data_IF_958667366984
#
_entry.id   IF_958667366984
#
_cell.length_a   1.000
_cell.length_b   1.000
_cell.length_c   1.000
_cell.angle_alpha   90.00
_cell.angle_beta   90.00
_cell.angle_gamma   90.00
#
_symmetry.space_group_name_H-M   'P 1'
#
loop_
_entity.id
_entity.type
_entity.pdbx_description
1 polymer ?
#
# COMPACT_ATOMS: atom_id res chain seq x y z
N UNK A 1 -14.63 -2.67 -6.77
CA UNK A 1 -13.82 -2.97 -5.33
C UNK A 1 -14.62 -4.31 -4.75
N UNK A 2 -13.99 -4.91 -4.65
CA UNK A 2 -13.85 -6.60 -4.27
C UNK A 2 -13.48 -6.73 -3.07
N UNK A 3 -14.45 -7.46 -2.15
CA UNK A 3 -13.93 -7.85 -0.46
C UNK A 3 -13.36 -9.50 -0.38
N UNK A 4 -11.64 -9.80 0.15
CA UNK A 4 -11.45 -10.98 -0.22
C UNK A 4 -12.15 -11.93 0.91
N UNK A 5 -12.29 -13.54 0.01
CA UNK A 5 -12.70 -14.12 1.02
C UNK A 5 -12.55 -14.60 2.64
N UNK A 6 -13.60 -15.12 3.33
CA UNK A 6 -13.12 -15.45 5.14
C UNK A 6 -12.04 -15.47 5.26
N UNK A 7 -10.98 -16.61 5.01
CA UNK A 7 -9.71 -17.06 5.36
C UNK A 7 -8.94 -15.98 5.09
N UNK A 8 -9.39 -15.13 3.90
CA UNK A 8 -8.07 -13.77 3.79
C UNK A 8 -8.54 -12.64 4.36
N UNK A 9 -9.63 -12.62 5.01
CA UNK A 9 -10.00 -11.18 5.99
C UNK A 9 -8.67 -10.94 6.89
N UNK A 10 -8.53 -10.21 7.10
CA UNK A 10 -7.45 -9.42 7.89
C UNK A 10 -5.91 -9.26 7.47
N UNK A 11 -5.84 -10.37 6.49
CA UNK A 11 -4.48 -10.41 5.95
C UNK A 11 -4.46 -9.55 4.35
N UNK A 12 -5.63 -9.69 3.60
CA UNK A 12 -6.15 -8.66 2.48
C UNK A 12 -7.25 -7.80 3.24
N UNK A 13 -7.04 -6.41 2.65
CA UNK A 13 -8.22 -5.18 2.99
C UNK A 13 -9.15 -5.29 2.17
N UNK A 14 -8.55 -5.53 0.22
CA UNK A 14 -9.61 -5.56 -0.45
C UNK A 14 -9.01 -5.48 -2.00
N UNK A 15 -9.60 -6.15 -2.85
CA UNK A 15 -9.29 -5.90 -4.14
C UNK A 15 -9.76 -4.86 -4.48
N UNK A 16 -9.00 -3.59 -5.78
CA UNK A 16 -9.14 -2.95 -6.54
C UNK A 16 -8.93 -3.17 -7.96
N UNK A 17 -10.27 -3.74 -8.69
CA UNK A 17 -10.08 -3.47 -9.95
C UNK A 17 -10.17 -1.97 -11.06
N UNK A 18 -9.23 -1.90 -11.88
CA UNK A 18 -8.63 -0.52 -12.43
C UNK A 18 -8.32 -0.81 -14.05
N UNK A 19 -9.18 0.11 -14.55
CA UNK A 19 -9.26 0.48 -16.20
C UNK A 19 -8.99 1.87 -16.35
N UNK A 20 -7.82 2.58 -16.61
CA UNK A 20 -7.52 3.15 -17.66
C UNK A 20 -7.25 3.86 -18.59
N UNK A 21 -8.14 4.28 -19.27
CA UNK A 21 -7.62 4.77 -20.71
C UNK A 21 -7.78 6.51 -21.58
N UNK A 22 -7.38 6.31 -22.02
CA UNK A 22 -7.55 7.89 -22.88
C UNK A 22 -6.46 9.10 -22.09
N UNK A 23 -5.48 8.91 -21.89
CA UNK A 23 -4.47 9.43 -21.24
C UNK A 23 -3.50 9.74 -21.68
N UNK A 24 -2.81 11.11 -21.93
CA UNK A 24 -1.94 11.23 -22.33
C UNK A 24 -0.35 10.65 -21.73
N UNK A 25 0.65 9.69 -22.51
CA UNK A 25 1.51 9.03 -21.19
C UNK A 25 2.05 10.18 -20.39
N UNK A 26 2.74 9.25 -19.36
CA UNK A 26 3.54 10.47 -18.17
C UNK A 26 3.87 9.61 -16.91
N UNK A 27 4.29 10.21 -16.18
CA UNK A 27 4.79 9.42 -14.62
C UNK A 27 3.76 9.93 -13.60
N UNK A 28 3.17 8.83 -12.94
CA UNK A 28 2.86 8.78 -11.73
C UNK A 28 3.36 8.65 -10.15
N UNK A 29 3.02 9.04 -8.87
CA UNK A 29 3.76 8.75 -8.03
C UNK A 29 3.39 7.32 -7.33
N UNK A 30 3.84 6.66 -7.07
CA UNK A 30 3.61 5.45 -6.40
C UNK A 30 3.69 5.98 -4.62
N UNK A 31 2.72 6.41 -3.87
CA UNK A 31 2.62 6.75 -3.08
C UNK A 31 2.80 5.85 -1.80
N UNK A 32 3.78 5.98 -0.50
CA UNK A 32 3.72 5.27 0.81
C UNK A 32 2.27 5.03 1.25
N UNK A 33 2.12 3.73 1.37
CA UNK A 33 0.73 3.50 1.84
C UNK A 33 0.84 2.43 3.25
N UNK A 34 -0.07 1.87 3.90
CA UNK A 34 -0.18 1.22 5.22
C UNK A 34 -0.16 -0.09 4.55
N UNK A 35 -0.50 -0.35 3.50
CA UNK A 35 -0.73 -1.74 2.75
C UNK A 35 0.49 -1.88 2.34
N UNK A 36 1.28 -3.16 1.59
CA UNK A 36 2.04 -3.16 1.04
C UNK A 36 1.41 -3.12 -0.76
N UNK A 37 1.98 -3.13 -1.44
CA UNK A 37 1.87 -2.89 -3.41
C UNK A 37 1.66 -4.25 -3.41
N UNK A 38 0.84 -4.65 -4.09
CA UNK A 38 0.69 -5.92 -4.97
C UNK A 38 -0.63 -5.53 -5.85
N UNK A 39 0.01 -5.51 -7.16
CA UNK A 39 -0.57 -5.31 -8.64
C UNK A 39 -0.35 -6.49 -9.68
N UNK A 40 -1.66 -6.97 -9.99
CA UNK A 40 -1.11 -7.74 -10.80
C UNK A 40 -1.93 -6.93 -12.28
N UNK A 41 -0.67 -6.24 -12.94
CA UNK A 41 -1.40 -6.03 -14.36
C UNK A 41 -1.95 -6.98 -15.35
N UNK A 42 -3.23 -6.27 -16.10
CA UNK A 42 -3.89 -7.65 -17.29
C UNK A 42 -3.83 -6.98 -18.19
N UNK A 43 -3.45 -5.51 -18.20
CA UNK A 43 -3.08 -5.12 -19.56
C UNK A 43 -1.09 -4.71 -19.99
N UNK A 44 -0.42 -3.32 -20.41
CA UNK A 44 0.85 -3.55 -20.43
C UNK A 44 1.53 -3.63 -18.71
N UNK A 45 2.65 -3.99 -18.42
CA UNK A 45 4.11 -3.98 -17.09
C UNK A 45 3.53 -2.65 -16.78
N UNK A 46 3.99 -2.74 -15.38
CA UNK A 46 4.19 -1.35 -14.84
C UNK A 46 5.32 -1.11 -14.75
N UNK A 47 5.89 -0.28 -15.27
CA UNK A 47 7.13 0.20 -15.58
C UNK A 47 7.40 1.28 -14.01
N UNK A 48 8.56 0.73 -13.59
CA UNK A 48 8.83 1.58 -12.30
C UNK A 48 10.10 2.56 -12.38
N UNK A 49 10.17 4.03 -13.30
CA UNK A 49 11.26 4.47 -13.48
C UNK A 49 12.57 5.01 -12.72
N UNK A 50 11.50 4.75 -11.60
CA UNK A 50 12.39 5.27 -9.92
C UNK A 50 11.72 4.50 -9.14
N UNK A 51 12.67 4.24 -8.65
CA UNK A 51 12.53 2.78 -6.71
C UNK A 51 12.82 3.79 -6.06
N UNK A 52 11.77 3.31 -5.15
CA UNK A 52 11.54 4.55 -3.69
C UNK A 52 13.20 4.54 -2.90
N UNK A 53 13.60 2.87 -3.24
CA UNK A 53 14.96 2.73 -2.73
C UNK A 53 15.85 3.31 -3.88
N UNK A 54 16.78 4.36 -4.18
CA UNK A 54 17.57 5.09 -5.19
C UNK A 54 18.46 3.72 -5.56
N UNK A 55 19.16 2.98 -4.85
CA UNK A 55 20.07 1.51 -5.57
C UNK A 55 19.22 0.45 -6.35
N UNK A 56 18.02 0.47 -5.96
CA UNK A 56 17.88 -0.67 -6.85
C UNK A 56 17.41 0.15 -8.07
N UNK A 57 17.55 -0.34 -9.44
CA UNK A 57 17.22 -0.27 -10.84
C UNK A 57 15.80 -0.17 -11.43
N UNK A 58 15.38 0.68 -11.95
CA UNK A 58 14.16 1.27 -12.99
C UNK A 58 14.22 -0.78 -13.00
N UNK A 59 12.70 -1.12 -13.17
CA UNK A 59 12.34 -2.45 -13.90
C UNK A 59 10.62 -2.27 -14.14
N UNK A 60 10.14 -3.22 -14.80
CA UNK A 60 8.86 -3.42 -14.86
C UNK A 60 8.19 -4.79 -14.86
N UNK A 61 7.39 -4.95 -14.63
CA UNK A 61 6.69 -5.89 -13.81
C UNK A 61 5.37 -6.21 -14.25
N UNK A 62 5.08 -7.59 -14.25
CA UNK A 62 3.82 -7.83 -14.56
C UNK A 62 2.99 -8.22 -13.55
N UNK A 63 3.65 -8.43 -12.23
CA UNK A 63 3.00 -8.70 -10.89
C UNK A 63 4.09 -8.16 -9.74
N UNK A 64 4.24 -6.87 -9.89
CA UNK A 64 4.58 -5.96 -8.50
C UNK A 64 4.19 -6.60 -7.11
N UNK A 65 5.06 -6.61 -6.30
CA UNK A 65 4.94 -6.73 -4.81
C UNK A 65 5.87 -6.05 -4.76
N UNK A 66 5.46 -5.27 -3.73
CA UNK A 66 6.25 -4.00 -2.98
C UNK A 66 6.14 -3.73 -1.41
N UNK A 67 6.95 -3.48 -0.87
CA UNK A 67 7.21 -3.54 0.59
C UNK A 67 6.65 -2.15 1.29
N UNK A 68 6.31 -1.96 2.47
CA UNK A 68 6.00 -0.76 3.13
C UNK A 68 6.95 0.81 2.46
N UNK A 69 6.62 1.71 2.24
CA UNK A 69 7.90 2.68 1.82
C UNK A 69 7.91 3.85 2.75
N UNK A 70 9.14 4.82 2.64
CA UNK A 70 8.84 5.65 3.10
C UNK A 70 9.36 6.79 2.39
N UNK A 71 9.63 6.81 0.69
CA UNK A 71 8.93 7.95 -0.32
C UNK A 71 8.48 7.24 -1.36
N UNK A 72 8.15 8.25 -2.46
CA UNK A 72 7.51 7.61 -3.96
C UNK A 72 8.34 7.34 -4.18
N UNK A 73 7.49 5.94 -5.11
CA UNK A 73 7.93 5.42 -6.17
C UNK A 73 7.66 6.42 -7.85
N UNK A 74 8.44 6.47 -8.66
CA UNK A 74 8.02 6.83 -9.92
C UNK A 74 7.37 5.87 -11.02
N UNK A 75 6.45 5.97 -11.19
CA UNK A 75 6.39 4.85 -12.38
C UNK A 75 5.49 5.52 -13.29
N UNK A 76 5.44 5.00 -14.72
CA UNK A 76 5.28 5.22 -16.29
C UNK A 76 3.82 4.37 -16.40
N UNK A 77 3.51 5.24 -17.17
CA UNK A 77 2.04 5.02 -17.72
C UNK A 77 1.57 5.49 -19.16
N UNK A 78 1.41 4.65 -19.95
CA UNK A 78 1.15 4.38 -21.41
C UNK A 78 -0.91 5.64 -21.42
N UNK A 79 -1.46 5.00 -22.39
CA UNK A 79 -2.66 5.60 -23.05
C UNK A 79 -3.31 4.64 -22.26
N UNK A 80 -3.08 2.86 -21.78
CA UNK A 80 -3.78 2.15 -20.87
C UNK A 80 -3.26 1.90 -19.74
N UNK A 81 -4.07 1.76 -18.77
CA UNK A 81 -3.70 0.60 -17.62
C UNK A 81 -4.54 0.29 -17.55
N UNK A 82 -4.76 -1.45 -17.25
CA UNK A 82 -5.76 -2.52 -16.79
C UNK A 82 -4.94 -3.38 -15.69
N UNK A 83 -5.99 -3.62 -14.66
CA UNK A 83 -5.63 -4.26 -13.65
C UNK A 83 -5.75 -4.65 -12.28
N UNK A 84 -5.54 -5.92 -11.57
CA UNK A 84 -5.71 -5.79 -9.81
C UNK A 84 -4.84 -5.17 -9.15
N UNK A 85 -5.23 -4.10 -8.23
CA UNK A 85 -4.86 -3.69 -6.95
C UNK A 85 -5.49 -4.44 -5.46
N UNK A 86 -4.03 -5.19 -4.84
CA UNK A 86 -4.58 -6.16 -3.96
C UNK A 86 -3.89 -5.52 -2.44
N UNK A 87 -4.87 -4.64 -1.81
CA UNK A 87 -4.21 -3.86 -0.46
C UNK A 87 -4.05 -5.06 0.82
N UNK A 88 -2.47 -5.85 0.35
CA UNK A 88 -2.21 -6.74 1.47
C UNK A 88 -1.54 -6.05 2.60
N UNK A 89 -2.05 -6.42 3.93
CA UNK A 89 -1.87 -5.87 4.89
C UNK A 89 -0.22 -6.52 5.46
N UNK A 90 0.48 -5.69 6.06
CA UNK A 90 2.12 -6.30 6.07
C UNK A 90 1.85 -7.42 7.45
N UNK A 91 1.09 -7.31 7.65
CA UNK A 91 0.57 -8.99 8.84
C UNK A 91 0.08 -10.13 8.26
N UNK A 92 -0.04 -9.54 6.88
CA UNK A 92 0.06 -11.27 5.76
C UNK A 92 0.88 -11.57 4.87
N UNK A 93 2.04 -10.72 5.14
CA UNK A 93 3.29 -11.14 4.26
C UNK A 93 3.39 -12.87 4.87
N UNK A 94 3.82 -13.12 5.81
CA UNK A 94 4.26 -14.06 6.05
C UNK A 94 3.43 -15.26 6.00
N UNK A 95 1.82 -15.01 5.88
CA UNK A 95 1.03 -16.27 5.69
C UNK A 95 0.93 -16.21 3.97
N UNK A 96 1.25 -15.27 3.59
CA UNK A 96 0.92 -15.20 1.80
C UNK A 96 2.13 -15.52 1.39
N UNK A 97 3.08 -14.75 1.20
CA UNK A 97 4.54 -14.22 0.42
C UNK A 97 5.51 -15.34 1.67
N UNK A 98 5.27 -15.87 2.48
CA UNK A 98 6.24 -16.49 3.22
C UNK A 98 7.37 -15.94 4.06
N UNK A 99 7.56 -14.65 3.74
CA UNK A 99 8.73 -13.83 4.31
C UNK A 99 7.87 -12.31 5.23
N UNK A 100 8.63 -12.09 6.25
CA UNK A 100 8.02 -10.51 6.68
C UNK A 100 8.03 -9.54 6.37
N UNK A 101 7.42 -8.32 6.24
CA UNK A 101 7.02 -7.28 5.51
C UNK A 101 8.22 -6.94 4.85
N UNK A 102 8.84 -6.66 6.35
CA UNK A 102 10.50 -5.76 6.32
C UNK A 102 11.59 -6.46 5.00
N UNK A 103 11.68 -7.47 4.30
CA UNK A 103 12.58 -8.23 3.78
C UNK A 103 12.22 -7.41 2.09
N UNK A 104 10.88 -6.70 2.11
CA UNK A 104 10.43 -6.15 0.95
C UNK A 104 10.26 -4.62 0.81
N UNK A 105 11.24 -4.07 2.43
CA UNK A 105 11.28 -2.79 2.29
C UNK A 105 11.40 -1.76 1.19
N UNK A 106 11.08 -0.87 1.25
CA UNK A 106 11.54 0.66 0.42
C UNK A 106 11.67 -0.22 -0.99
N UNK A 107 11.50 -1.34 -1.43
CA UNK A 107 11.91 -2.29 -2.66
C UNK A 107 10.63 -2.88 -3.62
N UNK A 108 10.75 -2.79 -4.40
CA UNK A 108 9.59 -3.80 -5.35
C UNK A 108 10.10 -4.83 -6.17
N UNK A 109 9.65 -5.60 -6.37
CA UNK A 109 10.15 -7.11 -7.32
C UNK A 109 8.52 -7.59 -7.87
N UNK A 110 9.12 -8.53 -8.81
CA UNK A 110 8.09 -9.25 -9.53
C UNK A 110 7.75 -10.33 -8.67
N UNK A 111 6.59 -10.62 -8.21
CA UNK A 111 5.74 -11.73 -7.66
C UNK A 111 6.43 -13.18 -7.47
N UNK A 112 6.92 -13.08 -8.84
CA UNK A 112 7.28 -14.75 -9.02
C UNK A 112 8.58 -14.78 -8.27
N UNK A 113 9.37 -13.47 -8.30
CA UNK A 113 10.85 -14.02 -7.70
C UNK A 113 10.39 -13.90 -6.21
N UNK A 114 9.55 -13.41 -5.13
CA UNK A 114 8.95 -13.63 -4.22
C UNK A 114 8.59 -15.22 -3.73
N UNK A 115 7.29 -15.72 -4.35
CA UNK A 115 6.65 -16.65 -4.22
C UNK A 115 6.95 -18.22 -5.74
N UNK A 116 7.81 -17.97 -5.93
CA UNK A 116 8.01 -18.77 -7.37
C UNK A 116 6.66 -18.64 -8.32
N UNK A 117 6.94 -19.74 -9.13
CA UNK A 117 6.10 -20.19 -10.28
C UNK A 117 4.15 -19.61 -9.74
N UNK A 118 3.99 -19.34 -8.51
CA UNK A 118 2.51 -19.25 -8.09
C UNK A 118 2.41 -17.86 -8.43
N UNK A 119 3.00 -16.89 -8.80
CA UNK A 119 3.18 -15.57 -9.02
C UNK A 119 2.75 -15.44 -10.37
N UNK A 120 3.08 -16.31 -11.15
CA UNK A 120 2.81 -16.42 -12.64
C UNK A 120 1.47 -17.23 -12.76
N UNK A 121 1.04 -17.71 -12.05
CA UNK A 121 -0.48 -18.75 -12.02
C UNK A 121 -1.43 -17.84 -11.79
N UNK A 122 -0.66 -16.77 -10.77
CA UNK A 122 -2.23 -15.72 -10.45
C UNK A 122 -2.32 -15.24 -11.81
N UNK A 123 -1.30 -14.25 -12.18
CA UNK A 123 -1.12 -13.31 -13.93
C UNK A 123 -1.53 -14.06 -14.47
N UNK A 124 -1.14 -15.60 -15.33
CA UNK A 124 -1.92 -16.23 -15.94
C UNK A 124 -3.56 -16.38 -15.71
N UNK A 125 -4.42 -16.55 -14.37
CA UNK A 125 -5.77 -16.88 -14.01
C UNK A 125 -6.61 -15.68 -14.56
N UNK A 126 -5.69 -14.51 -14.14
CA UNK A 126 -6.55 -13.44 -14.54
C UNK A 126 -6.71 -13.11 -16.15
N UNK A 127 -5.95 -13.61 -16.83
CA UNK A 127 -5.86 -12.78 -17.86
C UNK A 127 -7.19 -12.90 -19.50
N UNK A 128 -7.40 -14.10 -18.57
CA UNK A 128 -9.06 -14.46 -20.02
C UNK A 128 -10.45 -14.38 -18.92
N UNK A 129 -10.60 -13.52 -17.93
CA UNK A 129 -11.60 -12.92 -17.55
C UNK A 129 -11.66 -11.60 -17.32
N UNK A 130 -13.10 -11.32 -17.97
CA UNK A 130 -13.52 -10.10 -18.79
C UNK A 130 -14.30 -9.00 -17.50
N UNK A 131 -14.85 -10.21 -16.29
CA UNK A 131 -15.33 -9.27 -15.68
C UNK A 131 -14.73 -8.66 -14.37
N UNK A 132 -14.69 -8.03 -13.32
CA UNK A 132 -14.42 -7.76 -12.04
C UNK A 132 -14.86 -8.71 -10.78
N UNK A 133 -15.94 -8.88 -10.81
CA UNK A 133 -16.13 -10.38 -9.79
C UNK A 133 -15.83 -11.37 -9.86
N UNK A 134 -15.73 -12.12 -11.16
CA UNK A 134 -14.88 -13.01 -11.71
C UNK A 134 -13.62 -12.92 -11.35
N UNK A 135 -12.03 -11.77 -11.73
CA UNK A 135 -11.39 -11.06 -11.47
C UNK A 135 -10.91 -11.57 -9.88
N UNK A 136 -12.18 -10.74 -9.12
CA UNK A 136 -11.64 -11.24 -7.49
C UNK A 136 -12.21 -12.51 -7.07
N UNK A 137 -12.47 -13.05 -7.37
CA UNK A 137 -13.09 -14.57 -7.12
C UNK A 137 -11.61 -15.26 -8.12
N UNK A 138 -11.14 -14.79 -8.67
CA UNK A 138 -9.84 -15.88 -9.20
C UNK A 138 -8.89 -15.42 -8.53
N UNK A 139 -8.34 -13.98 -7.56
CA UNK A 139 -7.61 -13.68 -6.77
C UNK A 139 -8.05 -14.37 -5.55
N UNK A 140 -9.08 -14.66 -4.93
CA UNK A 140 -9.17 -15.50 -3.87
C UNK A 140 -8.97 -17.14 -3.96
N UNK A 141 -9.03 -17.73 -5.56
CA UNK A 141 -8.85 -18.85 -5.42
C UNK A 141 -7.63 -19.34 -5.57
N UNK A 142 -6.49 -18.48 -5.99
CA UNK A 142 -5.14 -18.63 -5.98
C UNK A 142 -4.56 -18.22 -4.70
N UNK A 143 -5.03 -17.57 -3.53
CA UNK A 143 -4.25 -16.69 -3.01
C UNK A 143 -4.51 -17.51 -1.51
N UNK A 144 -5.86 -18.48 -1.56
CA UNK A 144 -6.29 -19.11 -0.32
C UNK A 144 -5.45 -20.58 -0.41
N UNK A 145 -5.14 -20.66 -1.42
CA UNK A 145 -3.93 -21.86 -1.70
C UNK A 145 -1.92 -21.35 -1.65
N UNK A 146 -2.68 -20.24 -1.37
CA UNK A 146 -1.11 -19.10 -0.89
C UNK A 146 -0.79 -19.70 0.58
N UNK A 147 -2.27 -19.86 1.36
CA UNK A 147 -1.97 -19.49 2.77
C UNK A 147 -1.29 -20.84 3.43
N UNK A 148 -0.30 -20.78 4.10
CA UNK A 148 0.57 -21.42 4.88
C UNK A 148 0.00 -21.46 6.33
N UNK A 149 -0.87 -22.41 7.27
CA UNK A 149 -1.03 -22.57 7.91
C UNK A 149 -0.09 -22.69 9.18
N UNK A 150 1.26 -23.01 8.89
CA UNK A 150 2.48 -22.63 9.59
C UNK A 150 3.60 -21.54 10.04
N UNK A 151 2.82 -20.67 8.97
CA UNK A 151 3.83 -19.90 8.56
C UNK A 151 3.69 -19.00 10.51
N UNK A 152 5.35 -18.66 10.56
CA UNK A 152 5.26 -17.53 11.61
C UNK A 152 4.24 -16.61 11.99
N UNK A 153 3.33 -16.23 12.04
CA UNK A 153 2.79 -14.76 12.66
C UNK A 153 3.38 -13.75 13.35
N UNK A 154 3.38 -12.66 13.12
CA UNK A 154 3.94 -11.47 13.77
C UNK A 154 3.44 -11.47 15.65
N UNK A 155 4.47 -11.21 15.86
CA UNK A 155 4.32 -11.31 17.61
C UNK A 155 3.20 -10.60 17.61
N UNK A 156 1.94 -11.25 18.87
CA UNK A 156 0.95 -10.19 19.51
C UNK A 156 0.74 -8.92 19.27
N UNK A 157 1.81 -8.34 20.35
CA UNK A 157 2.41 -7.41 20.77
C UNK A 157 2.28 -5.81 19.10
N UNK A 158 3.13 -6.34 18.04
CA UNK A 158 4.01 -5.75 17.19
C UNK A 158 2.21 -5.80 16.59
N UNK A 159 1.22 -7.14 16.50
CA UNK A 159 -0.25 -7.02 15.62
C UNK A 159 -1.15 -5.93 16.02
N UNK A 160 -0.88 -6.21 17.73
CA UNK A 160 -1.79 -5.20 18.20
C UNK A 160 -1.59 -3.69 18.21
N UNK A 161 -0.29 -3.39 18.27
CA UNK A 161 0.65 -1.65 17.84
C UNK A 161 0.15 -1.43 16.45
N UNK A 162 0.14 -2.46 15.78
CA UNK A 162 -0.40 -1.98 14.26
C UNK A 162 -1.70 -1.75 13.88
N UNK A 163 -2.75 -2.68 14.40
CA UNK A 163 -4.01 -2.23 14.63
C UNK A 163 -4.49 -1.36 15.00
N UNK A 164 -4.05 -0.81 16.20
CA UNK A 164 -4.14 0.78 17.04
C UNK A 164 -3.54 1.37 15.94
N UNK A 165 -2.57 1.59 15.54
CA UNK A 165 -1.87 2.52 14.42
C UNK A 165 -2.69 2.93 13.18
N UNK A 166 -3.69 2.01 12.46
CA UNK A 166 -4.69 1.94 11.43
C UNK A 166 -5.87 2.29 12.06
N UNK A 167 -6.87 1.84 13.41
CA UNK A 167 -7.43 2.19 13.68
C UNK A 167 -7.80 3.52 14.12
N UNK A 168 -6.27 4.36 14.94
CA UNK A 168 -6.15 5.50 14.81
C UNK A 168 -6.13 6.73 13.89
N UNK A 169 -5.43 6.27 12.75
CA UNK A 169 -5.62 6.63 11.50
C UNK A 169 -3.93 7.16 11.53
N UNK A 170 -2.89 6.48 12.52
CA UNK A 170 -1.62 6.92 13.05
C UNK A 170 -1.67 8.11 14.14
N UNK A 171 -2.63 8.18 14.72
CA UNK A 171 -3.07 9.23 15.72
C UNK A 171 -2.68 8.99 17.45
N UNK A 172 -3.19 7.42 17.26
CA UNK A 172 -2.24 6.87 18.18
C UNK A 172 -0.96 7.11 19.14
N UNK A 173 -0.45 7.59 20.49
CA UNK A 173 0.61 8.15 20.74
C UNK A 173 1.60 6.29 20.70
N UNK A 174 3.03 6.25 20.22
CA UNK A 174 3.35 5.46 20.56
C UNK A 174 3.80 4.70 21.99
N UNK A 175 4.18 5.92 22.85
CA UNK A 175 4.24 5.98 24.40
C UNK A 175 3.00 4.75 24.94
N UNK A 176 1.93 4.97 24.69
CA UNK A 176 0.67 4.37 24.84
C UNK A 176 0.93 2.97 24.68
N UNK A 177 0.72 3.10 23.36
CA UNK A 177 0.87 1.65 22.90
C UNK A 177 1.69 0.83 23.36
N UNK A 178 3.37 1.62 23.44
CA UNK A 178 3.99 0.41 23.92
C UNK A 178 3.98 0.07 25.85
N UNK A 179 3.13 0.79 26.22
CA UNK A 179 2.54 0.72 27.51
C UNK A 179 1.37 -0.53 27.65
N UNK A 180 0.47 -0.35 27.06
CA UNK A 180 -0.67 -1.64 26.54
C UNK A 180 0.22 -2.84 26.52
N UNK A 181 0.89 -2.97 25.51
CA UNK A 181 1.84 -4.44 24.95
C UNK A 181 3.05 -4.96 26.28
N UNK A 182 2.56 -4.10 27.51
CA UNK A 182 3.82 -4.40 28.13
C UNK A 182 5.13 -4.55 27.75
N UNK A 183 5.44 -3.36 26.67
CA UNK A 183 6.84 -3.15 26.14
C UNK A 183 7.62 -2.02 26.46
N UNK A 184 8.49 -1.32 26.54
CA UNK A 184 9.04 -0.05 26.71
C UNK A 184 9.15 0.56 25.11
N UNK A 185 9.03 1.58 24.64
CA UNK A 185 9.23 2.13 23.78
C UNK A 185 10.38 1.77 22.52
N UNK A 186 11.54 1.68 22.97
CA UNK A 186 12.57 1.05 22.29
C UNK A 186 12.33 -0.49 21.43
N UNK A 187 12.11 -1.27 22.42
CA UNK A 187 11.73 -2.94 22.18
C UNK A 187 10.81 -2.45 21.47
N UNK A 188 9.68 -1.88 21.66
CA UNK A 188 8.41 -1.92 20.45
C UNK A 188 8.97 -1.29 19.32
N UNK A 189 9.75 -0.27 19.11
CA UNK A 189 10.25 0.02 17.92
C UNK A 189 11.16 -1.26 17.08
N UNK A 190 11.61 -2.14 17.79
CA UNK A 190 12.49 -2.32 18.03
C UNK A 190 11.99 -3.59 16.97
N UNK A 191 11.04 -4.38 17.72
CA UNK A 191 10.61 -5.37 17.32
C UNK A 191 9.47 -5.10 15.93
N UNK A 192 9.04 -4.24 16.13
CA UNK A 192 7.89 -3.62 15.06
C UNK A 192 8.68 -3.30 13.52
N UNK A 193 9.83 -2.37 13.83
CA UNK A 193 10.93 -2.85 12.30
C UNK A 193 11.54 -3.76 12.14
N UNK A 194 11.87 -4.99 12.92
CA UNK A 194 12.32 -6.38 13.00
C UNK A 194 11.03 -7.03 11.65
N UNK A 195 10.03 -6.95 11.70
CA UNK A 195 8.78 -7.20 11.53
C UNK A 195 8.50 -6.75 9.96
N UNK A 196 8.11 -5.63 9.89
CA UNK A 196 7.93 -4.77 8.69
C UNK A 196 8.64 -3.69 8.37
N UNK A 197 9.82 -3.44 8.95
CA UNK A 197 10.95 -2.53 7.82
C UNK A 197 10.89 -1.14 8.48
N UNK A 198 9.80 -0.83 9.08
CA UNK A 198 9.79 0.89 9.48
C UNK A 198 9.17 0.85 10.83
N UNK A 199 9.98 1.76 11.96
CA UNK A 199 9.82 1.66 13.39
C UNK A 199 8.07 2.70 13.28
N UNK A 200 7.22 2.41 14.05
CA UNK A 200 6.00 2.74 14.86
C UNK A 200 5.67 4.22 14.76
N UNK A 201 6.44 4.90 14.58
CA UNK A 201 6.79 6.27 14.93
C UNK A 201 6.15 6.83 12.84
N UNK A 202 7.23 6.14 12.02
CA UNK A 202 6.96 6.23 10.91
C UNK A 202 5.91 5.62 10.05
N UNK A 203 5.69 4.60 10.46
CA UNK A 203 3.90 3.90 10.53
C UNK A 203 2.76 4.89 10.52
N UNK A 204 2.99 5.34 11.57
CA UNK A 204 2.25 6.83 12.16
C UNK A 204 2.08 8.25 11.26
N UNK A 205 3.61 8.35 10.55
CA UNK A 205 3.26 9.54 9.59
C UNK A 205 2.76 8.86 8.13
N UNK A 206 2.98 7.44 7.75
CA UNK A 206 2.29 6.85 6.59
C UNK A 206 1.32 7.08 6.77
N UNK A 207 0.35 6.36 7.80
CA UNK A 207 -0.88 6.24 7.59
C UNK A 207 -2.01 7.59 7.95
N UNK A 208 -1.29 8.69 8.67
CA UNK A 208 -1.73 10.52 8.52
C UNK A 208 -1.83 10.94 7.17
N UNK A 209 -0.57 10.48 6.63
CA UNK A 209 -0.05 10.97 5.02
C UNK A 209 -1.36 10.22 4.07
N UNK A 210 -1.48 8.93 3.91
CA UNK A 210 -2.32 8.48 3.26
C UNK A 210 -3.90 8.56 3.41
N UNK A 211 -4.26 9.62 4.41
CA UNK A 211 -5.62 9.68 5.48
C UNK A 211 -6.00 11.38 4.73
N UNK A 212 -4.52 12.24 4.53
CA UNK A 212 -4.73 13.30 3.79
C UNK A 212 -4.83 13.64 2.46
N UNK A 213 -4.08 12.53 1.88
CA UNK A 213 -4.15 12.59 0.45
C UNK A 213 -4.99 12.06 -0.31
N UNK A 214 -6.07 11.03 0.19
CA UNK A 214 -7.98 10.68 0.29
C UNK A 214 -8.11 12.15 0.66
N UNK A 215 -8.05 12.50 1.80
CA UNK A 215 -9.18 14.12 2.24
C UNK A 215 -9.28 15.15 1.01
N UNK A 216 -7.47 15.12 0.71
CA UNK A 216 -7.34 16.13 -0.41
C UNK A 216 -7.91 15.98 -1.56
N UNK A 217 -8.26 14.38 -2.19
CA UNK A 217 -9.17 14.40 -3.16
C UNK A 217 -10.34 13.88 -3.35
N UNK A 218 -10.50 13.72 -2.26
CA UNK A 218 -12.46 14.08 -2.09
C UNK A 218 -13.11 14.67 -1.38
N UNK A 219 -12.22 15.88 -1.25
CA UNK A 219 -13.09 16.77 -0.37
C UNK A 219 -13.77 18.15 -1.77
N UNK A 220 -14.76 18.77 -1.13
CA UNK A 220 -14.78 19.88 -1.90
C UNK A 220 -14.33 20.75 -1.83
N UNK A 221 -14.15 21.78 -3.21
CA UNK A 221 -13.05 23.00 -3.38
C UNK A 221 -12.95 24.23 -2.03
N UNK A 222 -13.82 24.12 -1.02
CA UNK A 222 -13.39 25.04 -0.04
C UNK A 222 -13.40 24.57 1.22
N UNK A 223 -12.67 23.41 1.32
CA UNK A 223 -12.10 22.47 2.42
C UNK A 223 -10.50 22.93 2.36
N UNK A 224 -9.60 23.91 3.27
CA UNK A 224 -8.09 24.37 3.17
C UNK A 224 -7.29 23.00 3.34
N UNK A 225 -6.40 23.14 3.03
CA UNK A 225 -5.30 22.24 3.27
C UNK A 225 -4.82 22.63 4.81
N UNK A 226 -4.97 23.77 5.49
CA UNK A 226 -4.61 23.79 7.06
C UNK A 226 -5.96 22.71 7.69
N UNK A 227 -7.19 22.84 7.50
CA UNK A 227 -8.31 22.30 7.38
C UNK A 227 -8.36 20.41 7.58
N UNK A 228 -7.64 19.88 6.33
CA UNK A 228 -6.97 18.70 6.51
C UNK A 228 -6.16 18.42 7.07
N UNK A 229 -4.85 19.09 7.27
CA UNK A 229 -4.13 18.82 8.42
C UNK A 229 -4.36 19.06 9.74
N UNK A 230 -5.85 19.52 10.28
CA UNK A 230 -5.85 19.51 11.72
C UNK A 230 -6.54 18.26 11.84
N UNK A 231 -7.54 17.62 10.83
CA UNK A 231 -8.14 16.14 10.37
C UNK A 231 -7.56 15.15 10.49
N UNK A 232 -6.39 15.45 10.31
CA UNK A 232 -5.38 14.44 9.92
C UNK A 232 -4.36 14.17 11.32
N UNK A 233 -4.70 14.90 12.40
CA UNK A 233 -3.66 14.71 13.88
C UNK A 233 -2.07 15.38 13.40
N UNK A 234 -2.14 16.44 12.30
CA UNK A 234 -1.28 17.43 12.01
C UNK A 234 -1.00 18.49 13.03
N UNK A 235 -0.13 18.78 13.85
CA UNK A 235 -0.03 20.49 14.56
C UNK A 235 -0.53 21.60 13.67
N UNK A 236 -0.25 21.72 12.69
CA UNK A 236 -0.18 22.62 11.36
C UNK A 236 0.13 22.52 10.37
N UNK A 237 -0.08 22.90 9.07
CA UNK A 237 -0.07 23.01 7.62
C UNK A 237 1.37 22.81 7.77
N UNK A 238 2.35 23.60 7.93
CA UNK A 238 3.61 23.24 7.49
C UNK A 238 4.52 22.01 8.21
N UNK A 239 3.61 21.15 9.20
CA UNK A 239 3.93 19.85 9.49
C UNK A 239 3.21 19.07 8.68
N UNK A 240 2.67 18.86 7.71
CA UNK A 240 1.55 18.25 6.59
C UNK A 240 2.51 18.80 5.66
N UNK A 241 2.87 19.74 5.29
CA UNK A 241 3.80 20.03 4.26
C UNK A 241 5.05 19.50 4.07
N UNK A 242 6.00 19.57 5.20
CA UNK A 242 6.98 18.86 5.44
C UNK A 242 7.07 17.18 5.74
N UNK A 243 5.44 16.27 5.41
CA UNK A 243 5.52 15.29 4.99
C UNK A 243 5.05 14.70 4.10
N UNK A 244 4.43 15.96 3.32
CA UNK A 244 4.56 15.43 1.81
C UNK A 244 5.51 15.73 1.24
N UNK A 245 6.63 16.47 1.23
CA UNK A 245 7.89 16.45 0.96
C UNK A 245 8.38 15.76 0.67
N UNK A 246 8.91 14.88 2.47
CA UNK A 246 9.10 13.84 2.49
C UNK A 246 8.83 12.55 2.18
N UNK A 247 7.01 12.22 1.97
CA UNK A 247 6.39 10.64 1.20
C UNK A 247 5.93 11.22 -0.04
N UNK A 248 5.86 12.17 -0.34
CA UNK A 248 5.14 12.28 -1.66
C UNK A 248 6.09 13.46 -2.89
N UNK A 249 7.58 13.90 -2.36
CA UNK A 249 8.59 14.44 -3.15
C UNK A 249 8.00 15.72 -3.59
N UNK A 250 6.43 16.59 -3.09
CA UNK A 250 6.00 17.50 -3.27
C UNK A 250 5.55 17.83 -2.42
N UNK A 251 4.99 19.34 -2.62
CA UNK A 251 4.05 19.88 -1.85
C UNK A 251 2.26 19.12 -1.91
N UNK A 252 1.73 19.45 -0.76
CA UNK A 252 -0.04 18.74 -1.15
C UNK A 252 -0.89 19.58 -2.62
N UNK A 253 -0.05 21.48 -2.45
CA UNK A 253 -0.74 21.69 -3.92
C UNK A 253 -0.42 21.49 -5.08
N UNK A 254 0.91 20.84 -4.81
CA UNK A 254 1.51 20.46 -6.44
C UNK A 254 1.03 19.05 -6.61
N UNK A 255 0.94 18.17 -5.48
CA UNK A 255 0.42 16.92 -5.70
C UNK A 255 -0.54 17.23 -6.33
N UNK A 256 -1.94 18.18 -5.95
CA UNK A 256 -2.97 18.34 -6.36
C UNK A 256 -3.12 18.63 -7.79
N UNK A 257 -2.52 19.38 -8.20
CA UNK A 257 -2.12 20.14 -9.70
C UNK A 257 -1.35 18.95 -10.57
N UNK A 258 -0.75 18.31 -10.19
CA UNK A 258 -0.05 17.36 -10.68
C UNK A 258 -0.65 15.57 -10.94
N UNK A 259 -1.62 15.64 -10.37
CA UNK A 259 -2.12 14.02 -10.13
C UNK A 259 -3.19 13.79 -11.37
N UNK A 260 -2.33 12.36 -11.56
CA UNK A 260 -3.88 11.96 -12.97
C UNK A 260 -4.48 11.26 -12.18
N UNK A 261 -5.37 10.64 -12.60
CA UNK A 261 -6.10 9.96 -11.99
C UNK A 261 -5.88 8.54 -12.24
N UNK A 262 -5.53 7.88 -10.96
CA UNK A 262 -4.70 6.47 -10.82
C UNK A 262 -6.04 5.57 -9.72
N UNK A 263 -5.49 4.33 -10.20
CA UNK A 263 -6.69 3.37 -9.50
C UNK A 263 -6.60 3.53 -7.79
N UNK A 264 -5.66 4.16 -7.54
CA UNK A 264 -6.28 4.82 -5.95
C UNK A 264 -6.93 5.69 -5.64
N UNK A 265 -7.45 6.75 -6.59
CA UNK A 265 -8.44 7.52 -7.07
C UNK A 265 -9.80 7.06 -7.04
N UNK A 266 -9.56 5.95 -8.11
CA UNK A 266 -11.22 5.80 -7.92
C UNK A 266 -12.24 4.88 -7.43
N UNK A 267 -13.33 5.61 -6.88
CA UNK A 267 -14.46 5.19 -6.04
C UNK A 267 -14.78 4.07 -7.08
N UNK A 268 -15.00 2.96 -6.46
CA UNK A 268 -15.05 1.67 -7.42
C UNK A 268 -16.36 1.96 -8.15
N UNK A 269 -17.06 1.58 -9.32
CA UNK A 269 -17.89 1.42 -10.26
C UNK A 269 -19.53 1.45 -9.40
N UNK A 270 -20.31 1.86 -9.21
CA UNK A 270 -21.28 1.74 -8.35
C UNK A 270 -21.95 0.20 -8.59
N UNK A 271 -21.73 -0.29 -7.35
CA UNK A 271 -22.53 -1.96 -8.12
C UNK A 271 -24.03 -2.32 -7.93
#
# INVERSE_FOLDING_TARGET
MGRPAGPLTGLIERYIGYRLAGFEPGIHRGLPSRHLTFIVSIGPTIDVVEQTDPRQAPDSYRTVVGGLQAGPAAISYGTVQEGVAIELSPLGARTLLGLPARALWDTSVECADVVGGRGWELWERLQGIADWPGRFAACDSVLLRWLDPRALIPAAEVTHAWRELVRSGGTAPIGHLATEVGWSRQHLTRRFGEELGLGPKLAARVMRFERATAMLRSTPSFTTIAQVAAACGYYDQAHLDRDFLDLAGCSPSRYLAEEVPSFQDEPGPPG
#
